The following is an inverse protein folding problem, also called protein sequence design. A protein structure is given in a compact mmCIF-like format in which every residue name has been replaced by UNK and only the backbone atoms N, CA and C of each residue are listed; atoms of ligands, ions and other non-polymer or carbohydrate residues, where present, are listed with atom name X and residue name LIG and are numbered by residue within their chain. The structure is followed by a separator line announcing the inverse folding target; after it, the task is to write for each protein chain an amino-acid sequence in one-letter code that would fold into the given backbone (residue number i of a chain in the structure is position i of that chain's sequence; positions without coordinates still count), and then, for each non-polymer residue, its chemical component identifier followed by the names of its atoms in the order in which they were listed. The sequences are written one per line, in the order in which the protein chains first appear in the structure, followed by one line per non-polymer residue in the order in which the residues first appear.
data_IF_835979898544
#
_entry.id   IF_835979898544
#
_cell.length_a   1.000
_cell.length_b   1.000
_cell.length_c   1.000
_cell.angle_alpha   90.00
_cell.angle_beta   90.00
_cell.angle_gamma   90.00
#
_symmetry.space_group_name_H-M   'P 1'
#
loop_
_entity.id
_entity.type
_entity.pdbx_description
1 polymer ?
#
# COMPACT_ATOMS: atom_id res chain seq x y z
N UNK A 1 -16.85 -8.45 38.60
CA UNK A 1 -16.38 -7.93 37.56
C UNK A 1 -17.82 -6.71 37.07
N UNK A 2 -17.09 -5.78 37.51
CA UNK A 2 -18.11 -4.40 37.44
C UNK A 2 -18.53 -4.86 35.67
N UNK A 3 -19.51 -3.94 35.55
CA UNK A 3 -20.51 -3.96 34.32
C UNK A 3 -19.71 -3.57 33.03
N UNK A 4 -19.30 -2.42 33.28
CA UNK A 4 -17.93 -1.64 32.80
C UNK A 4 -16.90 -2.25 32.32
N UNK A 5 -16.31 -2.96 33.06
CA UNK A 5 -15.14 -3.99 32.55
C UNK A 5 -15.55 -5.00 31.53
N UNK A 6 -17.27 -5.76 31.97
CA UNK A 6 -17.56 -6.20 31.18
C UNK A 6 -17.86 -6.39 29.69
N UNK A 7 -18.45 -4.83 29.34
CA UNK A 7 -18.94 -4.37 28.35
C UNK A 7 -17.25 -3.85 27.44
N UNK A 8 -16.63 -3.36 28.17
CA UNK A 8 -15.16 -3.33 27.20
C UNK A 8 -14.89 -4.28 26.65
N UNK A 9 -14.88 -5.51 27.91
CA UNK A 9 -14.13 -6.54 27.28
C UNK A 9 -14.62 -7.02 26.19
N UNK A 10 -16.23 -7.61 26.44
CA UNK A 10 -16.40 -8.07 24.94
C UNK A 10 -16.34 -7.05 23.61
N UNK A 11 -16.74 -5.97 23.71
CA UNK A 11 -16.32 -5.06 22.60
C UNK A 11 -14.95 -4.98 22.33
N UNK A 12 -13.31 -5.06 23.24
CA UNK A 12 -12.50 -5.82 22.86
C UNK A 12 -12.27 -6.87 22.12
N UNK A 13 -13.08 -8.03 22.03
CA UNK A 13 -13.11 -9.44 21.97
C UNK A 13 -13.60 -9.03 20.40
N UNK A 14 -14.82 -8.57 20.55
CA UNK A 14 -15.39 -8.56 18.99
C UNK A 14 -14.52 -7.50 18.18
N UNK A 15 -13.70 -6.84 18.20
CA UNK A 15 -13.07 -5.79 17.55
C UNK A 15 -11.60 -6.55 17.18
N UNK A 16 -11.43 -7.49 17.82
CA UNK A 16 -10.03 -8.50 17.55
C UNK A 16 -10.30 -9.08 16.64
N UNK A 17 -11.66 -10.01 16.92
CA UNK A 17 -12.22 -11.14 15.91
C UNK A 17 -12.55 -10.39 14.45
N UNK A 18 -12.77 -9.13 14.26
CA UNK A 18 -13.32 -8.44 12.93
C UNK A 18 -11.84 -8.22 12.34
N UNK A 19 -10.77 -7.83 13.45
CA UNK A 19 -9.39 -7.59 12.62
C UNK A 19 -8.35 -8.55 12.48
N UNK A 20 -9.01 -9.88 12.93
CA UNK A 20 -8.11 -11.15 12.59
C UNK A 20 -8.19 -11.77 11.18
N UNK A 21 -9.31 -11.32 10.68
CA UNK A 21 -9.65 -11.55 9.41
C UNK A 21 -9.02 -10.57 8.20
N UNK A 22 -8.51 -9.51 8.67
CA UNK A 22 -7.81 -8.38 7.65
C UNK A 22 -6.56 -7.84 8.01
N UNK A 23 -6.07 -9.10 8.42
CA UNK A 23 -4.11 -8.95 8.80
C UNK A 23 -3.59 -9.97 7.05
N UNK A 24 -3.01 -9.01 6.58
CA UNK A 24 -2.34 -9.36 5.71
C UNK A 24 -0.92 -9.16 5.87
N UNK A 25 -0.05 -9.85 5.74
CA UNK A 25 1.36 -10.18 5.91
C UNK A 25 2.03 -8.66 5.27
N UNK A 26 2.62 -7.97 6.10
CA UNK A 26 3.59 -6.75 5.20
C UNK A 26 4.68 -7.09 4.39
N UNK A 27 4.35 -8.17 4.34
CA UNK A 27 5.73 -8.71 3.06
C UNK A 27 5.23 -9.22 1.66
N UNK A 28 6.01 -8.73 0.68
CA UNK A 28 5.56 -8.97 -0.17
C UNK A 28 4.91 -10.09 -0.65
N UNK A 29 3.81 -10.56 -1.95
CA UNK A 29 3.73 -11.81 -1.70
C UNK A 29 5.01 -12.59 -2.71
N UNK A 30 5.96 -13.43 -2.74
CA UNK A 30 6.53 -14.30 -3.67
C UNK A 30 6.14 -14.64 -4.66
N UNK A 31 7.12 -13.71 -5.69
CA UNK A 31 5.90 -13.94 -6.97
C UNK A 31 7.78 -15.02 -7.96
N UNK A 32 7.47 -15.31 -9.19
CA UNK A 32 8.46 -16.50 -9.98
C UNK A 32 9.01 -15.44 -10.52
N UNK A 33 10.67 -15.64 -10.57
CA UNK A 33 11.88 -15.04 -11.05
C UNK A 33 11.16 -14.36 -12.74
N UNK A 34 10.27 -15.07 -12.97
CA UNK A 34 10.07 -14.96 -14.49
C UNK A 34 8.71 -13.77 -14.35
N UNK A 35 8.03 -13.61 -13.19
CA UNK A 35 6.59 -12.75 -12.93
C UNK A 35 7.49 -11.59 -13.06
N UNK A 36 8.58 -11.74 -11.87
CA UNK A 36 9.36 -10.80 -11.40
C UNK A 36 10.23 -9.83 -12.72
N UNK A 37 10.70 -10.43 -13.62
CA UNK A 37 11.18 -9.63 -14.70
C UNK A 37 9.83 -9.02 -15.37
N UNK A 38 8.59 -9.63 -15.73
CA UNK A 38 7.71 -9.47 -16.15
C UNK A 38 7.08 -7.97 -15.65
N UNK A 39 6.93 -7.82 -14.52
CA UNK A 39 6.56 -6.57 -13.26
C UNK A 39 7.60 -5.63 -13.80
N UNK A 40 9.25 -5.74 -13.58
CA UNK A 40 10.06 -5.16 -13.66
C UNK A 40 10.03 -4.64 -15.23
N UNK A 41 9.92 -5.11 -16.35
CA UNK A 41 9.86 -4.46 -17.54
C UNK A 41 8.55 -3.47 -17.58
N UNK A 42 7.32 -3.63 -17.12
CA UNK A 42 6.16 -3.10 -16.93
C UNK A 42 6.16 -1.61 -15.92
N UNK A 43 6.86 -1.52 -15.09
CA UNK A 43 7.34 -0.95 -14.17
C UNK A 43 8.67 0.04 -14.91
N UNK A 44 9.29 -0.35 -15.60
CA UNK A 44 10.20 0.13 -16.24
C UNK A 44 9.70 1.36 -16.94
N UNK A 45 8.81 0.57 -17.84
CA UNK A 45 8.00 1.10 -19.04
C UNK A 45 7.10 2.26 -18.61
N UNK A 46 6.24 2.11 -17.51
CA UNK A 46 5.75 3.52 -16.79
C UNK A 46 6.11 3.90 -16.32
N UNK A 47 7.71 4.17 -15.62
CA UNK A 47 8.14 4.76 -15.14
C UNK A 47 9.10 6.01 -15.89
N UNK A 48 9.27 5.83 -17.65
CA UNK A 48 9.46 6.46 -18.46
C UNK A 48 8.60 7.02 -18.76
N UNK A 49 7.69 6.73 -19.06
CA UNK A 49 6.55 7.95 -19.43
C UNK A 49 6.14 8.87 -18.00
N UNK A 50 6.03 8.88 -16.62
CA UNK A 50 5.87 9.48 -16.00
C UNK A 50 7.28 10.44 -15.64
N UNK A 51 8.31 10.02 -15.89
CA UNK A 51 9.34 11.08 -15.85
C UNK A 51 9.47 12.06 -17.10
N UNK A 52 8.87 11.73 -18.34
CA UNK A 52 9.27 12.37 -19.56
C UNK A 52 7.91 13.39 -19.13
N UNK A 53 7.10 13.35 -18.20
CA UNK A 53 5.95 14.29 -18.33
C UNK A 53 6.13 15.53 -17.49
N UNK A 54 6.94 15.07 -16.05
CA UNK A 54 7.55 15.98 -15.39
C UNK A 54 8.83 16.81 -15.86
N UNK A 55 9.29 16.62 -16.95
CA UNK A 55 10.53 17.54 -17.17
C UNK A 55 10.03 18.60 -17.79
N UNK A 56 8.98 18.65 -18.70
CA UNK A 56 8.19 19.40 -19.50
C UNK A 56 7.89 21.08 -18.52
N UNK A 57 7.41 20.17 -17.35
CA UNK A 57 6.52 21.30 -16.62
C UNK A 57 7.63 22.41 -15.47
N UNK A 58 9.01 22.36 -15.58
CA UNK A 58 9.82 22.77 -14.95
C UNK A 58 10.32 23.52 -16.07
N UNK A 59 10.38 23.86 -16.90
CA UNK A 59 10.66 24.98 -18.09
C UNK A 59 10.40 25.87 -18.41
N UNK A 60 8.85 26.50 -17.68
CA UNK A 60 8.00 27.21 -18.06
C UNK A 60 7.85 28.18 -16.84
N UNK A 61 8.45 27.74 -16.13
CA UNK A 61 8.44 29.35 -14.28
C UNK A 61 9.72 29.65 -13.89
N UNK A 62 10.67 30.33 -15.20
CA UNK A 62 11.56 31.36 -14.81
C UNK A 62 11.67 31.74 -16.03
N UNK A 63 10.75 32.97 -15.84
CA UNK A 63 10.86 34.04 -16.65
C UNK A 63 9.59 35.38 -16.10
N UNK A 64 9.27 35.63 -15.28
CA UNK A 64 8.75 36.81 -14.85
C UNK A 64 9.29 37.43 -13.54
#
# INVERSE_FOLDING_TARGET
MNRKKKINAIFKKRMKKKTAKLHTSNKPRYISKAERAKMEAEEAANVEVTTDAATESEASTDSE
#
